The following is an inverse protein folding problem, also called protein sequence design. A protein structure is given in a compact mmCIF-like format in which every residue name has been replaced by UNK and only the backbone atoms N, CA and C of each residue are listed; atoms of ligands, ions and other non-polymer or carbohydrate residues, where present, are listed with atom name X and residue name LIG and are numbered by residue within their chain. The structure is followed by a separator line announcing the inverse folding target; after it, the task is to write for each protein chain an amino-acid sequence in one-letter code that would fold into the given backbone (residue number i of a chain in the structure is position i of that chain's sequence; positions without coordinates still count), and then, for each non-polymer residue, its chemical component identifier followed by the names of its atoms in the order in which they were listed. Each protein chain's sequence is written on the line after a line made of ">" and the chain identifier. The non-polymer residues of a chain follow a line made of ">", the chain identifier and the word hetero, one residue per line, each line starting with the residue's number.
data_IF_789777007377
#
_entry.id   IF_789777007377
#
_cell.length_a   1.000
_cell.length_b   1.000
_cell.length_c   1.000
_cell.angle_alpha   90.00
_cell.angle_beta   90.00
_cell.angle_gamma   90.00
#
_symmetry.space_group_name_H-M   'P 1'
#
loop_
_entity.id
_entity.type
_entity.pdbx_description
1 polymer ?
#
# COMPACT_ATOMS: atom_id res chain seq x y z
N UNK A 1 21.77 -0.96 5.90
CA UNK A 1 20.59 -0.16 6.01
C UNK A 1 20.96 1.09 7.08
N UNK A 2 21.18 1.25 7.78
CA UNK A 2 21.32 2.48 8.91
C UNK A 2 22.08 3.61 8.55
N UNK A 3 23.25 2.97 7.76
CA UNK A 3 24.58 3.40 7.15
C UNK A 3 23.99 4.52 5.91
N UNK A 4 23.25 3.64 4.96
CA UNK A 4 22.65 4.01 3.89
C UNK A 4 21.46 5.16 4.33
N UNK A 5 20.68 5.08 5.37
CA UNK A 5 19.82 6.03 5.49
C UNK A 5 20.42 7.51 6.32
N UNK A 6 21.17 7.58 6.97
CA UNK A 6 22.35 8.62 7.12
C UNK A 6 21.95 10.09 7.15
N UNK A 7 21.30 10.93 7.92
CA UNK A 7 20.96 12.22 7.08
C UNK A 7 20.15 12.39 6.12
N UNK A 8 19.35 10.97 6.00
CA UNK A 8 17.79 11.81 5.22
C UNK A 8 16.83 12.36 6.52
N UNK A 9 16.17 13.57 5.48
CA UNK A 9 15.39 13.92 6.15
C UNK A 9 13.72 13.22 6.06
N UNK A 10 13.72 12.37 4.84
CA UNK A 10 12.37 11.90 4.67
C UNK A 10 12.69 10.77 3.74
N UNK A 11 12.38 9.78 4.61
CA UNK A 11 12.58 8.34 3.96
C UNK A 11 10.84 7.70 3.31
N UNK A 12 10.97 7.05 2.32
CA UNK A 12 9.66 6.19 1.57
C UNK A 12 10.34 4.70 1.60
N UNK A 13 9.11 3.60 2.51
CA UNK A 13 9.80 2.74 2.26
C UNK A 13 8.15 1.96 1.31
N UNK A 14 8.44 1.10 0.45
CA UNK A 14 7.55 0.83 -0.51
C UNK A 14 7.66 -0.74 -0.63
N UNK A 15 6.56 -0.98 -0.78
CA UNK A 15 6.85 -2.34 -1.49
C UNK A 15 5.31 -3.33 -1.59
N UNK A 16 5.05 -4.41 -2.37
CA UNK A 16 3.75 -4.81 -1.94
C UNK A 16 3.86 -5.99 -0.64
N UNK A 17 2.68 -6.16 0.15
CA UNK A 17 2.61 -7.05 1.16
C UNK A 17 2.25 -8.21 1.22
N UNK A 18 2.05 -9.35 1.81
CA UNK A 18 1.93 -10.80 1.56
C UNK A 18 2.49 -11.17 1.04
N UNK A 19 4.00 -10.77 0.56
CA UNK A 19 5.13 -11.87 0.41
C UNK A 19 6.24 -11.45 1.63
N UNK A 20 7.02 -12.35 1.16
CA UNK A 20 8.58 -12.64 2.24
C UNK A 20 9.20 -11.30 2.30
N UNK A 21 9.45 -10.65 1.51
CA UNK A 21 10.91 -9.65 1.79
C UNK A 21 10.09 -8.20 1.78
N UNK A 22 9.34 -8.16 1.23
CA UNK A 22 7.85 -6.85 1.69
C UNK A 22 7.56 -6.93 2.84
N UNK A 23 6.69 -7.64 3.09
CA UNK A 23 6.02 -8.07 4.46
C UNK A 23 7.17 -8.06 5.91
N UNK A 24 8.22 -8.90 5.64
CA UNK A 24 9.37 -8.68 6.58
C UNK A 24 10.21 -7.53 6.61
N UNK A 25 10.83 -7.26 5.88
CA UNK A 25 11.78 -6.05 5.25
C UNK A 25 11.21 -4.69 5.79
N UNK A 26 9.93 -4.47 5.58
CA UNK A 26 9.46 -3.13 5.61
C UNK A 26 9.13 -2.59 6.87
N UNK A 27 8.82 -3.04 7.83
CA UNK A 27 8.91 -2.75 9.53
C UNK A 27 10.82 -2.92 9.42
N UNK A 28 11.22 -2.92 9.53
CA UNK A 28 12.61 -3.54 10.29
C UNK A 28 13.53 -2.01 9.59
N UNK A 29 13.23 -1.69 8.30
CA UNK A 29 13.65 -0.55 7.45
C UNK A 29 13.07 0.51 8.09
N UNK A 30 11.98 0.37 7.81
CA UNK A 30 11.08 1.67 8.74
C UNK A 30 11.38 2.18 9.92
N UNK A 31 11.53 1.35 10.80
CA UNK A 31 12.01 1.40 11.89
C UNK A 31 13.71 2.31 12.27
N UNK A 32 14.56 1.46 11.74
CA UNK A 32 16.01 1.85 11.05
C UNK A 32 16.19 3.96 10.81
N UNK A 33 15.00 4.06 9.37
CA UNK A 33 14.62 5.41 9.53
C UNK A 33 13.93 6.26 10.29
N UNK A 34 12.88 5.70 11.11
CA UNK A 34 12.47 6.27 12.21
C UNK A 34 13.65 7.24 13.15
N UNK A 35 14.27 6.03 13.67
CA UNK A 35 15.26 5.72 14.64
C UNK A 35 16.33 6.65 14.76
N UNK A 36 16.67 7.19 13.08
CA UNK A 36 17.40 8.37 12.62
C UNK A 36 16.73 10.00 12.52
N UNK A 37 15.75 9.71 13.24
CA UNK A 37 14.70 11.32 13.04
C UNK A 37 14.46 11.49 12.03
N UNK A 38 14.31 10.46 10.62
CA UNK A 38 13.39 10.61 9.68
C UNK A 38 12.13 10.60 9.22
N UNK A 39 11.60 11.68 8.58
CA UNK A 39 9.99 11.48 8.62
C UNK A 39 9.87 10.19 7.86
N UNK A 40 9.42 8.82 8.11
CA UNK A 40 9.39 7.63 7.48
C UNK A 40 7.93 7.73 7.06
N UNK A 41 7.58 7.58 5.72
CA UNK A 41 6.33 7.17 4.95
C UNK A 41 6.24 5.79 4.22
N UNK A 42 5.09 5.39 4.42
CA UNK A 42 5.09 3.90 3.99
C UNK A 42 4.05 4.16 2.94
N UNK A 43 4.54 3.63 2.03
CA UNK A 43 3.61 2.76 0.53
C UNK A 43 3.46 1.97 0.12
N UNK A 44 2.26 1.43 0.38
CA UNK A 44 2.65 -0.38 0.43
C UNK A 44 1.19 -0.96 -0.72
N UNK A 45 1.20 -1.93 -1.34
CA UNK A 45 -0.12 -2.31 -1.52
C UNK A 45 -0.61 -3.81 -1.11
N UNK A 46 -2.01 -3.90 -1.30
CA UNK A 46 -2.34 -5.33 -0.66
C UNK A 46 -2.45 -6.16 -1.86
N UNK A 47 -2.53 -7.68 -1.78
CA UNK A 47 -2.49 -7.92 -2.49
C UNK A 47 -3.76 -8.21 -3.32
N UNK A 48 -4.01 -8.62 -4.50
CA UNK A 48 -5.40 -8.91 -4.91
C UNK A 48 -6.34 -10.30 -4.42
N UNK A 49 -7.28 -10.14 -4.69
CA UNK A 49 -8.26 -11.65 -3.80
C UNK A 49 -8.19 -12.65 -4.43
N UNK A 50 -7.60 -12.93 -5.86
CA UNK A 50 -6.87 -13.73 -6.42
C UNK A 50 -5.77 -14.67 -6.02
N UNK A 51 -5.11 -13.62 -5.52
CA UNK A 51 -3.55 -14.51 -5.01
C UNK A 51 -3.96 -14.92 -3.61
N UNK A 52 -5.07 -14.95 -2.93
CA UNK A 52 -5.31 -16.28 -2.11
C UNK A 52 -5.57 -15.73 -0.69
N UNK A 53 -6.37 -16.11 0.45
CA UNK A 53 -6.80 -15.57 1.78
C UNK A 53 -5.08 -15.62 2.46
N UNK A 54 -4.53 -16.47 2.35
CA UNK A 54 -2.97 -16.88 2.86
C UNK A 54 -2.34 -15.26 2.80
N UNK A 55 -1.79 -15.16 1.62
CA UNK A 55 -1.69 -13.75 1.01
C UNK A 55 -1.92 -12.73 1.57
N UNK A 56 -3.15 -12.66 1.65
CA UNK A 56 -4.06 -11.25 2.16
C UNK A 56 -3.66 -11.81 3.70
N UNK A 57 -3.84 -12.55 4.59
CA UNK A 57 -3.53 -12.65 5.95
C UNK A 57 -2.27 -11.73 6.04
N UNK A 58 -1.08 -12.57 5.58
CA UNK A 58 0.36 -12.18 5.83
C UNK A 58 0.52 -10.96 5.65
N UNK A 59 -0.50 -10.31 4.57
CA UNK A 59 -0.26 -8.72 4.16
C UNK A 59 -0.86 -7.80 5.32
N UNK A 60 -2.08 -8.48 5.98
CA UNK A 60 -2.62 -7.85 7.03
C UNK A 60 -1.29 -7.76 8.13
N UNK A 61 -0.76 -8.81 8.41
CA UNK A 61 0.15 -8.69 9.64
C UNK A 61 1.38 -7.94 9.51
N UNK A 62 1.86 -7.99 7.96
CA UNK A 62 3.09 -6.58 7.58
C UNK A 62 2.63 -5.22 8.00
N UNK A 63 1.53 -5.02 7.44
CA UNK A 63 0.74 -3.73 7.37
C UNK A 63 0.55 -3.20 8.87
N UNK A 64 0.12 -4.03 9.60
CA UNK A 64 0.09 -3.98 11.55
C UNK A 64 0.85 -3.36 12.04
N UNK A 65 2.23 -4.29 11.33
CA UNK A 65 3.75 -3.90 12.04
C UNK A 65 4.27 -2.65 11.69
N UNK A 66 4.25 -2.78 10.31
CA UNK A 66 4.89 -1.52 9.13
C UNK A 66 4.22 -0.12 10.17
N UNK A 67 2.70 -0.09 10.57
CA UNK A 67 2.36 0.92 10.81
C UNK A 67 2.41 1.48 12.32
N UNK A 68 3.50 1.05 13.32
CA UNK A 68 4.01 1.17 14.24
C UNK A 68 5.02 1.47 13.87
N UNK A 69 6.18 1.68 13.11
CA UNK A 69 7.46 2.17 12.91
C UNK A 69 7.33 3.01 11.63
N UNK A 70 6.05 3.41 11.14
CA UNK A 70 5.87 4.70 9.98
C UNK A 70 5.22 5.93 10.86
N UNK A 71 5.86 7.31 10.78
CA UNK A 71 4.99 8.52 11.10
C UNK A 71 3.27 8.40 9.87
N UNK A 72 3.71 8.04 8.58
CA UNK A 72 2.19 7.75 7.68
C UNK A 72 2.22 6.62 6.97
N UNK A 73 1.67 6.29 7.14
CA UNK A 73 0.83 4.41 6.15
C UNK A 73 -0.15 5.05 5.26
N UNK A 74 0.19 4.99 3.70
CA UNK A 74 -0.90 4.66 3.16
C UNK A 74 -0.83 3.75 2.27
N UNK A 75 -1.86 2.59 2.56
CA UNK A 75 -2.67 1.18 1.79
C UNK A 75 -3.19 1.61 0.40
N UNK A 76 -2.54 0.44 -0.43
CA UNK A 76 -3.10 0.99 -1.47
C UNK A 76 -4.33 -0.70 -2.20
N UNK A 77 -5.27 -1.18 -1.97
CA UNK A 77 -6.13 -2.07 -1.99
C UNK A 77 -6.02 -2.18 -3.69
N UNK A 78 -5.13 -3.66 -4.36
CA UNK A 78 -4.96 -3.97 -5.44
C UNK A 78 -6.66 -3.71 -6.37
N UNK A 79 -6.85 -4.77 -5.36
CA UNK A 79 -8.93 -4.59 -5.33
C UNK A 79 -9.22 -3.58 -6.61
N UNK A 80 -9.20 -2.50 -5.66
CA UNK A 80 -9.86 -1.65 -6.00
C UNK A 80 -9.40 -0.73 -7.15
N UNK A 81 -8.04 -1.01 -7.44
CA UNK A 81 -7.16 -0.94 -9.26
C UNK A 81 -8.02 -1.51 -10.29
N UNK A 82 -8.60 -2.22 -9.62
CA UNK A 82 -9.60 -3.41 -11.14
C UNK A 82 -11.21 -2.60 -11.09
N UNK A 83 -11.44 -1.88 -9.99
CA UNK A 83 -13.02 -1.34 -10.19
C UNK A 83 -12.68 0.40 -10.99
N UNK A 84 -11.28 0.21 -11.19
CA UNK A 84 -10.94 1.80 -12.00
C UNK A 84 -10.97 1.27 -13.15
N UNK A 85 -10.09 0.02 -13.67
CA UNK A 85 -9.78 -0.62 -14.89
C UNK A 85 -10.94 -1.14 -15.66
N UNK A 86 -11.17 -1.21 -16.95
CA UNK A 86 -11.86 -2.02 -17.82
C UNK A 86 -12.05 -3.33 -17.26
N UNK A 87 -13.23 -4.13 -17.25
CA UNK A 87 -13.50 -5.18 -17.04
C UNK A 87 -12.54 -6.52 -17.85
N UNK A 88 -11.97 -5.96 -18.79
CA UNK A 88 -10.93 -6.93 -19.56
C UNK A 88 -9.61 -6.43 -19.75
N UNK A 89 -9.03 -6.24 -18.07
CA UNK A 89 -8.14 -5.98 -17.79
C UNK A 89 -7.19 -7.28 -17.74
N UNK A 90 -5.67 -7.46 -18.55
CA UNK A 90 -5.39 -8.63 -18.59
C UNK A 90 -4.14 -8.58 -16.95
N UNK A 91 -3.79 -10.01 -16.45
CA UNK A 91 -3.43 -10.15 -15.33
C UNK A 91 -1.88 -8.96 -15.14
N UNK A 92 -1.21 -9.04 -16.43
CA UNK A 92 -0.25 -7.77 -16.22
C UNK A 92 -0.35 -6.57 -16.18
N UNK A 93 -1.03 -6.14 -16.67
CA UNK A 93 -1.78 -5.08 -17.00
C UNK A 93 -2.43 -4.74 -15.23
N UNK A 94 -2.83 -5.03 -14.87
CA UNK A 94 -3.15 -5.27 -13.55
C UNK A 94 -1.99 -5.02 -12.81
N UNK A 95 -1.46 -5.47 -12.44
CA UNK A 95 0.22 -5.57 -12.06
C UNK A 95 0.96 -4.24 -12.34
N UNK A 96 0.68 -4.17 -13.39
CA UNK A 96 1.68 -2.48 -14.01
C UNK A 96 0.64 -1.20 -13.15
N UNK A 97 -0.53 -1.64 -13.51
CA UNK A 97 -1.84 -0.39 -12.47
C UNK A 97 -1.37 -0.41 -11.05
N UNK A 98 -0.90 -1.41 -10.12
CA UNK A 98 -0.49 -1.58 -8.85
C UNK A 98 0.48 -0.55 -8.94
N UNK A 99 1.83 -1.42 -9.56
CA UNK A 99 2.99 -0.25 -9.74
C UNK A 99 2.84 1.21 -10.23
N UNK A 100 2.06 1.55 -11.15
CA UNK A 100 1.70 3.04 -11.19
C UNK A 100 1.43 3.97 -10.06
N UNK A 101 0.25 3.09 -9.21
CA UNK A 101 -0.64 3.67 -7.89
C UNK A 101 0.43 3.78 -7.05
N UNK A 102 1.73 2.86 -6.51
CA UNK A 102 2.48 2.61 -5.78
C UNK A 102 3.69 4.41 -6.19
N UNK A 103 4.31 4.14 -7.52
CA UNK A 103 4.77 5.58 -8.31
C UNK A 103 3.80 6.76 -7.92
N UNK A 104 2.63 6.92 -7.81
CA UNK A 104 2.03 8.43 -7.76
C UNK A 104 1.30 8.38 -6.73
N UNK A 105 1.50 7.54 -5.57
CA UNK A 105 1.08 7.88 -4.26
C UNK A 105 2.89 8.80 -3.41
N UNK A 106 4.34 8.12 -3.82
CA UNK A 106 5.19 8.87 -3.94
C UNK A 106 5.41 10.09 -4.45
N UNK A 107 5.09 9.77 -5.92
CA UNK A 107 5.11 11.36 -6.19
C UNK A 107 4.62 12.18 -6.28
N UNK A 108 3.06 12.05 -5.77
CA UNK A 108 2.32 12.71 -5.53
C UNK A 108 2.45 13.87 -4.01
N UNK A 109 3.93 13.05 -2.80
CA UNK A 109 4.63 14.11 -2.09
C UNK A 109 5.50 14.26 -2.48
N UNK A 110 5.79 13.75 -3.06
CA UNK A 110 7.84 14.57 -3.80
C UNK A 110 7.70 15.28 -4.53
N UNK A 111 6.43 15.60 -5.36
CA UNK A 111 6.02 16.72 -6.64
C UNK A 111 6.05 18.04 -6.20
N UNK A 112 5.37 17.95 -4.56
CA UNK A 112 4.82 18.99 -3.68
C UNK A 112 5.90 19.59 -3.53
N UNK A 113 7.47 18.83 -2.90
CA UNK A 113 8.80 19.09 -2.05
C UNK A 113 9.36 19.62 -3.35
N UNK A 114 9.16 19.28 -4.32
CA UNK A 114 10.63 19.31 -5.48
C UNK A 114 10.10 20.69 -5.92
N UNK A 115 11.54 21.19 -5.91
CA UNK A 115 12.01 22.67 -7.05
C UNK A 115 11.08 23.30 -8.39
N UNK A 116 10.34 22.54 -8.96
CA UNK A 116 9.51 22.30 -10.39
C UNK A 116 8.43 22.63 -9.87
N UNK A 117 8.09 23.11 -8.70
CA UNK A 117 6.54 22.91 -8.57
C UNK A 117 6.11 24.66 -8.81
N UNK A 118 5.19 25.44 -9.41
CA UNK A 118 5.70 26.82 -9.15
C UNK A 118 4.64 27.32 -7.65
N UNK A 119 3.97 26.28 -6.47
CA UNK A 119 3.65 26.48 -5.35
C UNK A 119 4.13 25.57 -4.95
N UNK A 120 5.14 26.05 -4.52
CA UNK A 120 6.08 25.12 -3.50
C UNK A 120 5.39 24.91 -1.86
N UNK A 121 5.36 23.99 -1.46
CA UNK A 121 5.47 23.44 -0.35
C UNK A 121 6.65 23.00 0.14
N UNK A 122 6.81 23.47 1.70
CA UNK A 122 7.98 23.45 2.13
C UNK A 122 7.97 22.12 2.68
N UNK A 123 9.35 21.10 3.15
CA UNK A 123 9.28 20.19 3.78
C UNK A 123 8.50 20.41 5.15
N UNK A 124 9.08 21.25 6.16
CA UNK A 124 7.87 21.30 7.15
C UNK A 124 6.95 21.35 7.35
N UNK A 125 6.07 21.79 6.30
CA UNK A 125 4.46 21.87 6.13
C UNK A 125 4.16 20.26 5.88
N UNK A 126 5.03 19.69 5.26
CA UNK A 126 4.57 18.25 4.99
C UNK A 126 4.80 17.39 5.72
N UNK A 127 5.62 17.80 6.62
CA UNK A 127 6.20 17.37 8.14
C UNK A 127 5.40 17.19 8.92
N UNK A 128 4.81 18.41 9.24
CA UNK A 128 3.66 18.89 10.11
C UNK A 128 2.57 18.37 9.79
N UNK A 129 1.71 17.63 8.75
CA UNK A 129 0.55 16.81 8.70
C UNK A 129 0.98 15.58 8.78
N UNK A 130 2.27 14.61 7.95
CA UNK A 130 2.09 12.96 8.15
C UNK A 130 3.03 13.22 9.20
N UNK A 131 4.23 13.75 9.83
CA UNK A 131 4.23 13.18 11.38
C UNK A 131 3.43 12.51 12.06
N UNK A 132 3.48 11.28 12.29
CA UNK A 132 2.60 10.93 13.16
C UNK A 132 1.26 10.58 12.91
N UNK A 133 1.17 10.86 11.80
CA UNK A 133 -0.30 10.69 10.95
C UNK A 133 -0.97 9.71 11.59
N UNK A 134 -0.47 8.45 11.63
CA UNK A 134 -1.05 7.49 11.17
C UNK A 134 -1.22 6.40 10.06
N UNK A 135 -2.86 6.51 9.68
CA UNK A 135 -3.10 5.74 8.71
C UNK A 135 -3.48 7.11 7.66
N UNK A 136 -2.86 7.28 6.48
CA UNK A 136 -3.43 7.98 5.89
C UNK A 136 -3.95 7.56 3.97
N UNK A 137 -4.60 8.09 3.67
CA UNK A 137 -5.79 7.46 2.64
C UNK A 137 -5.20 8.76 1.51
N UNK A 138 -4.87 7.89 0.21
CA UNK A 138 -4.68 7.91 -1.19
C UNK A 138 -5.63 8.16 -2.06
N UNK A 139 -5.69 9.21 -2.72
CA UNK A 139 -6.59 9.59 -3.79
C UNK A 139 -6.19 10.09 -5.15
N UNK A 140 -6.65 9.67 -6.36
CA UNK A 140 -5.88 9.88 -7.79
C UNK A 140 -7.31 10.58 -8.63
N UNK A 141 -7.20 11.91 -9.13
CA UNK A 141 -8.12 11.82 -10.33
C UNK A 141 -7.38 12.83 -11.44
N UNK A 142 -7.84 12.43 -12.47
CA UNK A 142 -7.50 13.17 -13.82
C UNK A 142 -8.51 13.46 -14.56
N UNK A 143 -8.18 14.71 -15.10
CA UNK A 143 -9.69 15.47 -16.22
C UNK A 143 -9.20 16.40 -16.98
N UNK A 144 -9.91 16.16 -18.68
CA UNK A 144 -9.44 17.22 -19.93
C UNK A 144 -10.78 18.06 -19.93
N UNK A 145 -10.86 18.70 -20.57
CA UNK A 145 -11.51 19.93 -20.91
C UNK A 145 -12.17 20.95 -20.09
N UNK A 146 -12.90 21.52 -20.02
CA UNK A 146 -13.90 22.51 -19.06
C UNK A 146 -13.73 22.28 -18.08
N UNK A 147 -13.44 22.65 -17.34
CA UNK A 147 -13.39 22.38 -15.57
C UNK A 147 -13.22 21.12 -14.82
N UNK A 148 -11.64 20.64 -16.00
CA UNK A 148 -10.82 19.92 -15.42
C UNK A 148 -10.35 19.37 -14.46
N UNK A 149 -9.95 20.70 -13.81
CA UNK A 149 -9.22 20.72 -12.36
C UNK A 149 -10.62 20.27 -11.18
N UNK A 150 -11.48 20.52 -11.12
CA UNK A 150 -12.80 20.43 -10.56
C UNK A 150 -13.31 18.65 -10.74
N UNK A 151 -12.98 18.54 -11.81
CA UNK A 151 -13.54 17.00 -11.74
C UNK A 151 -12.18 15.88 -11.65
N UNK A 152 -11.07 16.50 -11.92
CA UNK A 152 -9.91 15.87 -11.46
C UNK A 152 -10.19 15.44 -10.05
N UNK A 153 -10.31 17.31 -9.08
CA UNK A 153 -10.42 17.12 -7.89
C UNK A 153 -11.66 16.07 -6.99
N UNK A 154 -13.03 15.88 -8.24
CA UNK A 154 -14.15 15.17 -7.40
C UNK A 154 -13.54 13.61 -8.04
N UNK A 155 -12.81 13.26 -9.12
CA UNK A 155 -12.30 12.05 -8.86
C UNK A 155 -11.70 11.65 -8.07
N UNK A 156 -10.28 12.24 -7.30
CA UNK A 156 -9.89 12.27 -6.42
C UNK A 156 -10.72 11.68 -5.19
N UNK A 157 -11.10 13.09 -4.64
CA UNK A 157 -11.95 12.27 -3.12
C UNK A 157 -13.15 11.04 -3.56
N UNK A 158 -13.67 10.88 -4.61
CA UNK A 158 -14.32 9.67 -5.00
C UNK A 158 -13.17 8.79 -5.30
N UNK A 159 -12.24 8.45 -5.27
CA UNK A 159 -11.58 7.67 -5.58
C UNK A 159 -11.43 5.41 -5.00
N UNK A 160 -12.05 4.73 -5.47
CA UNK A 160 -12.21 3.81 -4.93
C UNK A 160 -10.49 2.99 -3.99
N UNK A 161 -9.88 3.95 -4.69
CA UNK A 161 -8.38 3.69 -3.52
C UNK A 161 -8.63 4.51 -1.85
N UNK A 162 -9.10 5.17 -1.71
CA UNK A 162 -9.52 5.68 -0.56
C UNK A 162 -10.78 4.77 0.20
N UNK A 163 -10.28 3.83 1.17
CA UNK A 163 -10.79 2.97 1.46
C UNK A 163 -11.74 3.87 2.53
N UNK A 164 -11.79 4.40 2.75
CA UNK A 164 -13.10 5.08 4.14
C UNK A 164 -12.99 6.77 3.75
N UNK A 165 -13.97 7.13 4.42
CA UNK A 165 -14.26 8.54 4.15
C UNK A 165 -13.61 9.65 4.55
N UNK A 166 -12.88 10.37 3.50
CA UNK A 166 -11.94 11.45 3.92
C UNK A 166 -12.53 12.53 5.23
N UNK A 167 -13.79 12.52 5.23
CA UNK A 167 -14.30 13.52 6.47
C UNK A 167 -14.05 13.90 7.96
N UNK A 168 -13.18 12.70 8.24
CA UNK A 168 -12.47 12.47 9.37
C UNK A 168 -11.12 13.05 9.19
N UNK A 169 -10.41 13.15 8.14
CA UNK A 169 -8.97 13.69 8.38
C UNK A 169 -8.95 15.75 8.69
N UNK A 170 -8.09 15.24 9.50
CA UNK A 170 -7.31 17.16 10.26
C UNK A 170 -6.22 17.36 9.38
N UNK A 171 -5.46 16.82 8.62
CA UNK A 171 -4.65 17.04 7.60
C UNK A 171 -5.10 16.84 6.09
N UNK A 172 -4.55 17.99 4.79
CA UNK A 172 -4.81 17.04 3.87
C UNK A 172 -3.63 17.78 3.13
N UNK A 173 -2.75 17.08 2.47
CA UNK A 173 -2.09 17.71 1.25
C UNK A 173 -2.79 17.44 -0.31
N UNK A 174 -2.62 17.99 -0.95
CA UNK A 174 -3.49 18.71 -2.12
C UNK A 174 -2.29 18.65 -3.73
N UNK A 175 -1.63 17.74 -4.52
CA UNK A 175 -1.05 17.88 -5.22
C UNK A 175 -1.80 18.23 -6.74
N UNK A 176 -1.92 19.66 -7.62
CA UNK A 176 -2.33 19.96 -9.13
C UNK A 176 -1.56 19.92 -9.79
N UNK A 177 -1.17 18.88 -10.67
CA UNK A 177 -0.11 19.20 -11.76
C UNK A 177 -0.97 19.37 -13.09
N UNK A 178 -0.48 19.89 -13.73
CA UNK A 178 -1.16 20.63 -15.12
C UNK A 178 -0.43 21.34 -15.92
N UNK A 179 -1.07 21.64 -17.36
CA UNK A 179 -0.22 22.12 -18.43
C UNK A 179 0.07 23.87 -18.13
N UNK A 180 1.02 24.44 -18.91
CA UNK A 180 1.23 26.08 -18.14
C UNK A 180 0.13 26.76 -18.10
N UNK A 181 -1.15 26.42 -19.48
CA UNK A 181 -2.38 26.98 -19.26
C UNK A 181 -3.57 27.15 -18.75
N UNK A 182 -3.06 26.19 -17.31
CA UNK A 182 -3.89 25.94 -16.31
C UNK A 182 -4.30 27.31 -15.15
N UNK A 183 -5.64 28.07 -15.45
CA UNK A 183 -6.07 28.68 -14.23
C UNK A 183 -5.55 28.75 -12.75
N UNK A 184 -5.35 29.89 -12.59
CA UNK A 184 -5.39 29.90 -10.81
C UNK A 184 -6.77 29.81 -10.31
N UNK A 185 -8.26 29.81 -11.29
CA UNK A 185 -9.40 29.95 -10.51
C UNK A 185 -9.47 28.03 -10.51
N UNK A 186 -9.01 27.81 -11.80
CA UNK A 186 -9.41 26.06 -11.74
C UNK A 186 -8.86 25.46 -10.37
N UNK A 187 -7.33 25.91 -10.04
CA UNK A 187 -6.96 25.40 -9.13
C UNK A 187 -7.65 25.64 -7.92
N UNK A 188 -8.05 26.85 -7.61
CA UNK A 188 -8.37 27.11 -6.22
C UNK A 188 -10.24 26.06 -6.06
N UNK A 189 -10.74 26.46 -7.55
CA UNK A 189 -12.00 25.75 -7.51
C UNK A 189 -11.84 24.22 -7.13
N UNK A 190 -10.69 23.67 -7.71
CA UNK A 190 -10.45 21.89 -7.22
C UNK A 190 -10.05 21.89 -5.55
N UNK A 191 -9.07 22.94 -4.99
CA UNK A 191 -8.74 23.21 -3.52
C UNK A 191 -9.80 23.38 -2.78
N UNK A 192 -11.14 24.31 -3.33
CA UNK A 192 -11.79 24.16 -2.23
C UNK A 192 -13.10 23.32 -2.46
N UNK A 193 -13.15 22.49 -3.78
CA UNK A 193 -13.92 21.08 -3.54
C UNK A 193 -13.33 20.18 -2.33
N UNK A 194 -12.40 19.78 -2.32
CA UNK A 194 -11.49 18.99 -1.07
C UNK A 194 -11.42 19.55 0.03
N UNK A 195 -12.05 20.54 0.33
CA UNK A 195 -12.09 21.53 1.45
C UNK A 195 -12.83 21.11 2.23
N UNK A 196 -14.25 21.11 1.20
CA UNK A 196 -15.61 20.59 1.57
C UNK A 196 -15.57 19.35 2.05
N UNK A 197 -14.91 18.50 1.69
CA UNK A 197 -14.98 17.01 1.92
C UNK A 197 -13.83 16.44 2.98
N UNK A 198 -13.06 17.63 3.48
CA UNK A 198 -12.39 17.02 4.71
C UNK A 198 -13.02 17.45 6.13
N UNK A 199 -12.34 17.50 7.35
CA UNK A 199 -12.70 18.23 8.53
C UNK A 199 -12.70 19.52 8.45
N UNK A 200 -13.80 19.95 9.01
CA UNK A 200 -13.93 21.55 9.04
C UNK A 200 -12.64 22.52 9.42
N UNK A 201 -11.63 21.68 10.39
CA UNK A 201 -10.40 22.27 10.73
C UNK A 201 -9.29 22.11 10.44
N UNK A 202 -9.59 20.77 9.48
CA UNK A 202 -8.47 20.22 9.03
C UNK A 202 -7.09 21.57 7.96
N UNK A 203 -6.26 21.02 8.42
CA UNK A 203 -5.09 21.85 7.85
C UNK A 203 -5.16 21.38 6.23
N UNK A 204 -4.83 22.13 5.29
CA UNK A 204 -4.66 21.69 3.79
C UNK A 204 -3.29 22.31 3.57
N UNK A 205 -2.35 21.91 3.03
CA UNK A 205 -1.72 22.39 2.26
C UNK A 205 -1.75 22.05 0.89
N UNK A 206 -1.66 22.85 -0.22
CA UNK A 206 -1.71 22.39 -1.63
C UNK A 206 -0.33 23.00 -2.55
N UNK A 207 0.03 22.34 -3.22
CA UNK A 207 0.79 22.84 -4.47
C UNK A 207 0.71 22.80 -5.83
N UNK A 208 1.46 23.22 -6.69
CA UNK A 208 1.25 23.63 -8.23
C UNK A 208 2.26 23.15 -8.87
N UNK A 209 2.28 22.52 -9.89
CA UNK A 209 3.38 22.06 -10.53
C UNK A 209 2.80 22.08 -12.09
N UNK A 210 3.15 22.27 -13.07
CA UNK A 210 2.77 23.23 -13.68
C UNK A 210 4.04 22.59 -14.85
N UNK A 211 3.59 21.67 -15.73
CA UNK A 211 4.35 20.79 -16.66
C UNK A 211 3.45 20.70 -18.11
N UNK A 212 3.88 21.17 -19.23
CA UNK A 212 3.38 21.12 -20.30
C UNK A 212 3.02 19.15 -20.95
N UNK A 213 3.93 18.96 -20.62
CA UNK A 213 3.94 16.78 -20.71
C UNK A 213 2.49 16.27 -20.40
N UNK A 214 1.79 16.87 -19.61
CA UNK A 214 0.31 16.67 -19.36
C UNK A 214 -0.57 17.63 -20.31
N UNK A 215 -0.18 17.81 -21.42
CA UNK A 215 -0.83 18.35 -22.67
C UNK A 215 -1.84 19.14 -22.24
N UNK A 216 -3.66 18.59 -22.35
CA UNK A 216 -4.64 19.17 -21.50
C UNK A 216 -5.41 18.35 -20.42
N UNK A 217 -4.73 17.70 -19.98
CA UNK A 217 -5.42 17.16 -18.80
C UNK A 217 -4.75 17.31 -17.33
N UNK A 218 -5.38 17.83 -16.48
CA UNK A 218 -5.17 18.06 -15.09
C UNK A 218 -5.27 16.94 -14.05
N UNK A 219 -4.11 16.81 -13.41
CA UNK A 219 -4.27 15.57 -12.34
C UNK A 219 -3.97 16.33 -11.12
N UNK A 220 -4.73 15.64 -9.81
CA UNK A 220 -5.38 16.41 -8.74
C UNK A 220 -4.67 14.89 -7.90
N UNK A 221 -3.84 15.30 -7.09
CA UNK A 221 -3.48 13.95 -6.00
C UNK A 221 -4.41 14.69 -4.60
N UNK A 222 -4.68 13.79 -3.67
CA UNK A 222 -5.03 14.03 -2.45
C UNK A 222 -4.23 13.34 -1.89
N UNK A 223 -3.67 13.84 -0.64
CA UNK A 223 -3.50 12.63 0.79
C UNK A 223 -4.09 13.30 1.98
N UNK A 224 -4.92 12.52 2.55
CA UNK A 224 -5.92 12.71 3.88
C UNK A 224 -5.21 12.13 5.34
N UNK A 225 -5.10 12.69 5.91
CA UNK A 225 -4.32 12.20 7.29
C UNK A 225 -4.61 12.86 8.23
N UNK A 226 -4.28 11.96 9.90
CA UNK A 226 -4.31 12.57 10.79
C UNK A 226 -6.18 12.16 11.23
N UNK A 227 -6.40 10.98 11.02
CA UNK A 227 -7.83 10.65 11.42
C UNK A 227 -7.67 10.41 13.04
N UNK A 228 -9.08 10.82 13.71
CA UNK A 228 -9.22 10.28 14.76
C UNK A 228 -9.63 9.06 15.22
N UNK A 229 -8.96 8.74 16.15
CA UNK A 229 -8.46 6.82 16.30
C UNK A 229 -9.88 6.20 17.21
N UNK A 230 -10.68 6.44 17.18
CA UNK A 230 -12.08 6.53 17.62
C UNK A 230 -13.09 6.10 16.27
N UNK A 231 -12.74 6.94 14.38
CA UNK A 231 -13.70 6.28 14.16
C UNK A 231 -13.03 5.58 13.17
N UNK A 232 -11.59 4.96 13.11
CA UNK A 232 -10.78 3.52 13.01
C UNK A 232 -11.42 2.57 13.62
N UNK A 233 -11.94 2.92 15.13
CA UNK A 233 -12.07 1.39 15.62
C UNK A 233 -13.76 1.06 15.57
N UNK A 234 -14.94 2.19 15.05
CA UNK A 234 -16.52 2.03 14.65
C UNK A 234 -16.12 1.24 13.43
N UNK A 235 -15.27 1.59 12.53
CA UNK A 235 -15.13 1.23 10.90
C UNK A 235 -15.23 -0.32 11.35
N UNK A 236 -14.02 -0.92 11.94
CA UNK A 236 -13.95 -2.59 12.75
C UNK A 236 -15.16 -3.35 13.61
N UNK A 237 -15.76 -2.15 13.58
CA UNK A 237 -17.05 -2.98 14.51
C UNK A 237 -18.22 -3.18 13.61
N UNK A 238 -18.35 -2.07 12.78
CA UNK A 238 -19.34 -2.26 11.47
C UNK A 238 -19.02 -3.75 10.39
N UNK A 239 -17.84 -4.46 10.86
CA UNK A 239 -17.64 -5.90 9.84
C UNK A 239 -17.89 -7.39 10.51
N UNK A 240 -18.12 -7.21 12.16
CA UNK A 240 -18.67 -7.74 12.56
C UNK A 240 -20.10 -8.17 13.35
N UNK A 241 -20.77 -7.98 11.67
CA UNK A 241 -22.22 -8.40 11.98
C UNK A 241 -22.11 -10.44 11.83
N UNK A 242 -21.66 -10.37 12.79
CA UNK A 242 -22.11 -12.58 12.25
C UNK A 242 -23.67 -12.14 12.28
N UNK A 243 -24.16 -13.38 11.11
CA UNK A 243 -25.48 -13.68 10.58
C UNK A 243 -26.31 -13.78 12.07
N UNK A 244 -27.16 -13.88 12.52
CA UNK A 244 -28.26 -14.34 13.66
C UNK A 244 -28.49 -15.56 13.28
N UNK A 245 -27.92 -16.80 13.29
CA UNK A 245 -28.99 -18.15 13.29
C UNK A 245 -30.00 -18.00 14.44
N UNK A 246 -31.31 -18.15 13.55
CA UNK A 246 -32.48 -17.97 14.68
C UNK A 246 -32.12 -19.12 15.59
N UNK A 247 -32.64 -18.81 16.34
CA UNK A 247 -32.98 -19.74 17.45
C UNK A 247 -33.99 -20.86 17.88
N UNK A 248 -33.49 -22.37 17.40
CA UNK A 248 -34.80 -23.22 17.64
C UNK A 248 -35.19 -23.51 18.97
N UNK A 249 -36.65 -23.58 18.95
CA UNK A 249 -37.30 -23.63 20.03
C UNK A 249 -36.85 -25.21 20.89
N UNK A 250 -37.25 -24.95 22.09
CA UNK A 250 -36.66 -26.36 23.23
C UNK A 250 -37.76 -27.21 23.14
N UNK A 251 -36.96 -29.02 22.67
CA UNK A 251 -38.08 -29.65 22.26
C UNK A 251 -37.20 -30.39 23.94
N UNK A 252 -38.98 -30.94 24.63
CA UNK A 252 -39.17 -31.56 25.69
C UNK A 252 -38.29 -32.92 25.70
N UNK A 253 -37.50 -33.62 26.66
CA UNK A 253 -36.74 -34.74 27.39
C UNK A 253 -37.80 -36.03 27.24
N UNK A 254 -37.77 -37.04 26.59
CA UNK A 254 -38.18 -38.24 25.95
C UNK A 254 -36.93 -39.15 26.68
N UNK A 255 -37.81 -40.10 27.70
CA UNK A 255 -37.36 -40.77 28.71
C UNK A 255 -36.32 -42.01 28.32
N UNK A 256 -35.55 -42.40 28.96
CA UNK A 256 -34.78 -43.42 29.55
C UNK A 256 -35.50 -44.90 29.31
N UNK A 257 -34.38 -45.70 28.20
CA UNK A 257 -34.83 -46.87 28.42
C UNK A 257 -32.86 -47.50 28.76
N UNK A 258 -32.70 -48.93 29.47
CA UNK A 258 -31.55 -49.31 29.80
C UNK A 258 -30.67 -50.30 28.99
N UNK A 259 -29.45 -50.63 29.05
CA UNK A 259 -28.48 -51.33 29.52
C UNK A 259 -28.66 -52.15 28.24
N UNK A 260 -27.51 -52.61 27.74
CA UNK A 260 -26.92 -54.08 27.83
C UNK A 260 -25.51 -53.60 26.67
N UNK A 261 -24.30 -54.24 27.98
CA UNK A 261 -23.29 -54.35 27.65
C UNK A 261 -23.16 -55.60 26.96
N UNK A 262 -21.79 -56.13 26.11
CA UNK A 262 -20.44 -56.69 26.96
C UNK A 262 -19.47 -56.47 25.85
N UNK A 263 -18.58 -55.78 26.27
CA UNK A 263 -16.96 -56.23 25.72
C UNK A 263 -16.57 -56.74 24.51
N UNK A 264 -15.62 -55.98 23.67
CA UNK A 264 -14.69 -56.52 22.49
C UNK A 264 -13.83 -55.27 22.44
N UNK A 265 -12.66 -55.77 23.12
CA UNK A 265 -11.45 -54.54 23.01
C UNK A 265 -10.59 -55.15 20.98
N UNK A 266 -10.40 -53.56 20.81
CA UNK A 266 -9.41 -53.86 19.74
C UNK A 266 -9.06 -52.49 19.93
N UNK A 267 -7.62 -52.61 20.39
CA UNK A 267 -6.17 -51.10 20.35
C UNK A 267 -6.10 -51.24 18.89
N UNK A 268 -6.57 -49.61 18.77
CA UNK A 268 -5.93 -49.06 17.35
C UNK A 268 -4.37 -48.45 17.37
N UNK A 269 -3.06 -49.18 17.23
CA UNK A 269 -1.39 -48.45 17.74
C UNK A 269 -1.72 -47.21 16.27
N UNK A 270 -0.98 -46.30 16.99
CA UNK A 270 -0.51 -45.20 16.62
C UNK A 270 0.83 -45.57 16.16
N UNK A 271 1.35 -45.15 14.98
CA UNK A 271 2.49 -45.53 13.93
C UNK A 271 2.97 -43.97 14.62
N UNK A 272 4.39 -44.73 15.43
CA UNK A 272 5.81 -44.26 16.05
C UNK A 272 6.69 -43.84 14.97
N UNK A 273 6.83 -42.96 14.67
CA UNK A 273 8.10 -42.50 13.49
C UNK A 273 9.23 -42.44 14.46
N UNK A 274 9.97 -43.14 14.36
CA UNK A 274 11.33 -43.51 14.58
C UNK A 274 12.33 -42.90 13.63
N UNK A 275 13.48 -41.64 14.24
CA UNK A 275 14.17 -41.37 13.14
C UNK A 275 15.26 -42.92 12.22
N UNK A 276 15.33 -42.29 11.13
CA UNK A 276 16.09 -43.31 10.86
C UNK A 276 17.93 -42.67 10.63
N UNK A 277 18.66 -43.47 10.80
CA UNK A 277 19.61 -43.01 11.20
C UNK A 277 20.71 -43.55 9.93
N UNK A 278 21.50 -42.91 9.21
CA UNK A 278 22.37 -42.81 7.94
C UNK A 278 22.73 -44.09 7.30
N UNK A 279 23.32 -43.45 5.92
CA UNK A 279 23.92 -43.97 5.28
C UNK A 279 24.94 -43.49 4.45
N UNK A 280 25.85 -43.84 4.27
CA UNK A 280 26.50 -42.46 2.89
C UNK A 280 26.70 -42.98 2.20
N UNK A 281 26.29 -43.13 1.30
CA UNK A 281 26.90 -43.35 0.05
C UNK A 281 26.96 -42.69 -1.85
N UNK A 282 27.96 -42.59 -1.22
CA UNK A 282 28.62 -41.80 -2.59
C UNK A 282 27.97 -42.34 -3.81
N UNK A 283 27.15 -40.82 -4.65
CA UNK A 283 27.19 -41.27 -5.80
C UNK A 283 27.83 -40.83 -6.58
N UNK A 284 29.02 -41.64 -8.01
CA UNK A 284 29.74 -41.00 -8.99
C UNK A 284 29.13 -39.62 -9.71
N UNK A 285 30.02 -38.84 -9.87
CA UNK A 285 29.38 -37.81 -10.45
C UNK A 285 30.21 -38.12 -11.85
N UNK A 286 29.49 -37.67 -12.71
CA UNK A 286 29.90 -38.03 -14.11
C UNK A 286 29.92 -36.69 -14.85
N UNK A 287 31.27 -36.46 -14.78
CA UNK A 287 32.22 -35.68 -15.70
C UNK A 287 32.05 -35.35 -17.21
N UNK A 288 30.45 -34.73 -17.76
CA UNK A 288 31.13 -34.86 -19.35
C UNK A 288 30.50 -33.03 -19.68
N UNK A 289 31.55 -32.60 -19.44
CA UNK A 289 31.70 -31.51 -20.57
C UNK A 289 30.21 -30.86 -20.84
N UNK A 290 30.18 -29.39 -20.65
CA UNK A 290 29.41 -28.89 -21.23
C UNK A 290 30.49 -27.34 -21.38
N UNK A 291 30.50 -26.93 -22.26
CA UNK A 291 31.58 -25.61 -22.23
C UNK A 291 30.70 -24.23 -22.29
N UNK A 292 30.98 -23.67 -20.96
CA UNK A 292 30.03 -22.52 -20.66
C UNK A 292 31.36 -21.45 -21.66
N UNK A 293 31.03 -20.69 -22.28
CA UNK A 293 31.53 -19.32 -22.90
C UNK A 293 32.24 -18.86 -21.76
N UNK A 294 33.44 -18.48 -21.41
CA UNK A 294 34.25 -17.51 -20.30
C UNK A 294 33.75 -16.45 -21.09
N UNK A 295 33.07 -15.11 -19.92
CA UNK A 295 32.64 -13.96 -20.24
C UNK A 295 34.37 -13.09 -20.08
N UNK A 296 34.96 -12.71 -20.51
CA UNK A 296 36.37 -12.02 -20.23
C UNK A 296 36.38 -11.09 -19.41
N UNK A 297 36.33 -11.01 -17.87
CA UNK A 297 36.46 -9.41 -17.40
C UNK A 297 37.92 -9.07 -18.01
N UNK A 298 37.39 -8.02 -18.92
CA UNK A 298 39.00 -6.91 -19.00
C UNK A 298 37.95 -5.43 -18.94
N UNK A 299 38.42 -4.51 -18.31
CA UNK A 299 39.15 -3.56 -18.16
C UNK A 299 38.42 -2.26 -16.85
N UNK A 300 39.11 -1.71 -15.95
CA UNK A 300 38.70 -0.77 -14.91
C UNK A 300 38.54 0.67 -15.41
N UNK A 301 38.22 0.97 -16.65
CA UNK A 301 37.71 2.49 -17.03
C UNK A 301 36.81 2.48 -18.63
N UNK A 302 35.63 2.10 -17.81
CA UNK A 302 34.20 1.80 -18.88
C UNK A 302 33.28 2.52 -18.65
N UNK A 303 33.00 2.98 -19.02
CA UNK A 303 31.88 4.34 -18.62
C UNK A 303 30.30 3.16 -18.28
N UNK A 304 29.92 3.90 -17.33
CA UNK A 304 28.86 3.07 -17.09
C UNK A 304 27.31 4.01 -17.81
N UNK A 305 27.16 2.54 -18.62
CA UNK A 305 26.01 2.65 -19.63
C UNK A 305 24.47 3.13 -18.78
N UNK A 306 24.15 4.56 -18.24
CA UNK A 306 23.40 5.05 -18.04
C UNK A 306 22.60 5.19 -18.72
N UNK A 307 21.43 4.50 -18.98
CA UNK A 307 20.15 4.09 -19.37
C UNK A 307 19.52 6.32 -19.57
N UNK A 308 19.31 6.08 -20.77
CA UNK A 308 18.58 7.44 -21.66
C UNK A 308 17.67 8.20 -20.82
N UNK A 309 16.94 7.65 -19.45
CA UNK A 309 16.14 7.79 -18.77
C UNK A 309 16.71 8.50 -17.37
N UNK A 310 17.99 8.63 -17.11
CA UNK A 310 18.71 9.18 -15.98
C UNK A 310 19.76 10.08 -16.72
N UNK A 311 19.39 10.70 -18.07
CA UNK A 311 20.00 11.55 -18.74
C UNK A 311 19.40 12.91 -18.78
#
# INVERSE_FOLDING_TARGET
>A
IEESLKGADMVFVTCGEGGGTGTGASPIVARAAHQQGALTIAVVTRPFGFEGPQRAASADYGIDNLRKEVDALIVIPNDRLLELSDRSIGIIEAFKTADTALLAGVQGITDLISMNSYIHVDFSDVNSILRGAGTALFGIGSARGEDRATQAAEIAISSPLLEESIEGAHGALINIAGPTDLKLQEASAATELVRKAIHPEAQIIWGLALDDAYGDEVRVTVIAAGFDPVSAQEASDRQTVSPVVPADEPVAPAAAHPADNPAGEAAATVPSYAPVSGDSTSLPFDDSTSEHPAIAVNDPAGDLDIPDFLR
#
